data_IF_449649223187
#
_entry.id   IF_449649223187
#
_cell.length_a   1.000
_cell.length_b   1.000
_cell.length_c   1.000
_cell.angle_alpha   90.00
_cell.angle_beta   90.00
_cell.angle_gamma   90.00
#
_symmetry.space_group_name_H-M   'P 1'
#
loop_
_entity.id
_entity.type
_entity.pdbx_description
1 polymer ?
#
# COMPACT_ATOMS: atom_id res chain seq x y z
N UNK A 1 4.29 4.48 11.10
CA UNK A 1 2.52 4.88 10.74
C UNK A 1 1.80 4.71 11.45
N UNK A 2 0.44 5.14 11.86
CA UNK A 2 -0.07 4.80 12.61
C UNK A 2 -1.36 3.81 12.61
N UNK A 3 -1.37 3.01 13.36
CA UNK A 3 -2.17 1.61 13.19
C UNK A 3 -3.42 1.86 13.90
N UNK A 4 -4.62 0.79 13.29
CA UNK A 4 -5.82 0.99 14.45
C UNK A 4 -5.28 -0.10 15.57
N UNK A 5 -5.94 -0.26 16.64
CA UNK A 5 -5.49 -0.19 17.93
C UNK A 5 -4.21 -0.13 18.01
N UNK A 6 -2.91 0.17 17.84
CA UNK A 6 -1.76 0.58 17.84
C UNK A 6 -0.81 -0.89 17.41
N UNK A 7 -1.63 -1.89 16.97
CA UNK A 7 -0.74 -3.51 17.00
C UNK A 7 -2.19 -3.77 16.00
N UNK A 8 -1.89 -5.51 16.00
CA UNK A 8 -2.79 -6.56 15.83
C UNK A 8 -2.33 -7.96 16.19
N UNK A 9 -3.22 -8.60 16.52
CA UNK A 9 -2.97 -9.91 17.45
C UNK A 9 -3.52 -10.91 16.76
N UNK A 10 -3.47 -10.69 15.27
CA UNK A 10 -3.77 -11.79 14.03
C UNK A 10 -3.09 -11.43 12.88
N UNK A 11 -3.54 -11.92 11.68
CA UNK A 11 -2.67 -12.39 10.49
C UNK A 11 -3.13 -10.74 9.78
N UNK A 12 -3.39 -9.72 9.99
CA UNK A 12 -4.03 -8.34 9.25
C UNK A 12 -3.54 -7.18 10.11
N UNK A 13 -3.15 -5.92 9.19
CA UNK A 13 -3.32 -4.72 10.13
C UNK A 13 -4.29 -3.79 9.12
N UNK A 14 -4.10 -3.09 9.94
CA UNK A 14 -5.10 -1.50 9.58
C UNK A 14 -4.54 -0.68 9.76
N UNK A 15 -4.02 -0.12 8.42
CA UNK A 15 -3.03 1.08 8.84
C UNK A 15 -3.99 2.10 7.94
N UNK A 16 -4.19 3.48 9.45
CA UNK A 16 -4.71 4.91 9.47
C UNK A 16 -4.15 5.67 8.54
N UNK A 17 -4.47 6.32 6.97
CA UNK A 17 -3.53 7.18 6.77
C UNK A 17 -3.93 8.40 6.27
N UNK A 18 -4.87 8.64 7.44
CA UNK A 18 -5.51 10.02 7.41
C UNK A 18 -4.44 11.15 8.19
N UNK A 19 -3.45 10.75 8.95
CA UNK A 19 -2.34 11.55 9.48
C UNK A 19 -1.28 12.04 8.45
N UNK A 20 -1.70 11.08 7.35
CA UNK A 20 -1.02 11.74 6.04
C UNK A 20 -1.49 13.16 5.39
N UNK A 21 -2.93 12.87 5.58
CA UNK A 21 -3.58 13.64 4.47
C UNK A 21 -4.14 12.74 3.50
N UNK A 22 -3.66 11.37 3.22
CA UNK A 22 -4.14 10.61 1.69
C UNK A 22 -5.55 9.87 2.32
N UNK A 23 -6.05 9.18 1.42
CA UNK A 23 -7.23 8.65 1.37
C UNK A 23 -6.78 6.57 1.42
N UNK A 24 -7.52 5.88 1.37
CA UNK A 24 -6.65 4.40 1.21
C UNK A 24 -7.25 4.27 -0.77
N UNK A 25 -8.07 5.19 -0.93
CA UNK A 25 -7.79 5.11 -2.22
C UNK A 25 -6.89 5.56 -3.47
N UNK A 26 -5.97 6.25 -3.21
CA UNK A 26 -5.30 6.63 -3.52
C UNK A 26 -3.53 5.80 -3.21
N UNK A 27 -3.62 5.25 -1.78
CA UNK A 27 -2.56 4.54 -1.64
C UNK A 27 -2.40 3.22 -2.61
N UNK A 28 -3.73 2.51 -2.50
CA UNK A 28 -3.74 1.48 -2.95
C UNK A 28 -3.64 1.70 -4.31
N UNK A 29 -4.07 2.58 -5.28
CA UNK A 29 -3.97 3.19 -6.71
C UNK A 29 -1.91 2.61 -6.87
N UNK A 30 -1.94 3.36 -6.13
CA UNK A 30 -0.14 3.84 -5.87
C UNK A 30 0.50 2.38 -5.59
N UNK A 31 -0.07 1.27 -4.74
CA UNK A 31 0.75 0.03 -4.63
C UNK A 31 0.23 -1.13 -5.67
N UNK A 32 -1.20 -0.85 -6.13
CA UNK A 32 -1.76 -1.53 -7.24
C UNK A 32 -0.61 -1.42 -8.26
N UNK A 33 0.02 -0.04 -9.18
CA UNK A 33 1.13 -0.11 -9.66
C UNK A 33 2.61 -0.45 -9.87
N UNK A 34 2.63 0.02 -8.28
CA UNK A 34 3.86 -0.97 -7.62
C UNK A 34 3.87 -2.28 -7.51
N UNK A 35 3.01 -3.25 -8.09
CA UNK A 35 2.82 -4.41 -8.39
C UNK A 35 2.43 -5.02 -6.74
N UNK A 36 1.97 -4.25 -5.86
CA UNK A 36 1.77 -4.48 -4.34
C UNK A 36 0.31 -4.55 -4.75
N UNK A 37 -0.55 -5.53 -4.26
CA UNK A 37 -1.81 -5.83 -3.83
C UNK A 37 -2.60 -5.77 -3.00
N UNK A 38 -3.21 -4.53 -2.11
CA UNK A 38 -4.37 -4.20 -0.81
C UNK A 38 -5.22 -3.85 -1.00
N UNK A 39 -5.97 -3.96 0.00
CA UNK A 39 -7.13 -3.20 0.02
C UNK A 39 -7.47 -2.15 0.63
N UNK A 40 -8.44 -0.86 -0.07
CA UNK A 40 -8.90 0.38 0.98
C UNK A 40 -9.72 -0.29 1.56
N UNK A 41 -9.82 0.22 3.21
CA UNK A 41 -10.40 -0.46 4.29
C UNK A 41 -11.00 0.76 5.38
N UNK A 42 -12.65 1.12 5.78
CA UNK A 42 -12.55 2.08 6.60
C UNK A 42 -11.88 1.98 7.87
N UNK A 43 -11.29 2.72 8.33
CA UNK A 43 -11.17 2.95 9.61
C UNK A 43 -11.96 4.28 10.52
N UNK A 44 -12.26 3.62 12.21
CA UNK A 44 -12.50 4.29 12.86
C UNK A 44 -12.87 5.83 13.11
N UNK A 45 -14.13 6.42 12.61
CA UNK A 45 -14.67 7.71 12.15
C UNK A 45 -14.39 8.00 10.71
N UNK A 46 -14.27 7.70 10.21
CA UNK A 46 -14.85 7.65 9.07
C UNK A 46 -16.13 7.80 8.49
N UNK A 47 -16.10 9.25 7.44
CA UNK A 47 -17.64 9.56 7.45
C UNK A 47 -18.15 8.97 5.72
N UNK A 48 -17.08 8.31 5.24
CA UNK A 48 -17.58 8.19 3.73
C UNK A 48 -16.67 6.64 3.63
N UNK A 49 -17.85 6.04 2.83
CA UNK A 49 -17.35 4.45 2.60
C UNK A 49 -16.26 4.57 1.13
N UNK A 50 -16.52 5.41 0.28
CA UNK A 50 -16.32 5.80 -1.36
C UNK A 50 -14.65 6.25 -0.97
N UNK A 51 -14.29 6.71 0.03
CA UNK A 51 -13.30 7.12 0.16
C UNK A 51 -12.77 7.08 1.51
N UNK A 52 -12.81 5.70 2.22
CA UNK A 52 -11.81 5.18 3.24
C UNK A 52 -10.65 6.04 3.50
N UNK A 53 -10.35 6.01 4.84
CA UNK A 53 -9.23 6.74 5.76
C UNK A 53 -7.73 6.04 5.63
N UNK A 54 -8.09 4.33 5.09
CA UNK A 54 -7.59 3.26 5.53
C UNK A 54 -7.20 2.29 4.42
N UNK A 55 -5.90 1.68 4.39
CA UNK A 55 -5.74 0.35 4.24
C UNK A 55 -5.35 -1.07 4.93
N UNK A 56 -6.02 -2.24 4.77
CA UNK A 56 -5.79 -3.60 5.42
C UNK A 56 -4.63 -4.24 4.49
N UNK A 57 -3.82 -4.58 5.54
CA UNK A 57 -2.41 -5.76 5.17
C UNK A 57 -2.38 -6.89 5.36
N UNK A 58 -2.79 -7.95 5.12
CA UNK A 58 -2.65 -9.44 5.58
C UNK A 58 -1.23 -10.02 4.91
N UNK A 59 -0.72 -11.01 5.86
CA UNK A 59 0.31 -11.64 5.92
C UNK A 59 0.04 -13.01 5.41
N UNK A 60 -0.79 -13.71 5.36
CA UNK A 60 -0.90 -14.97 4.66
C UNK A 60 -0.72 -15.58 3.62
N UNK A 61 -1.14 -14.58 2.62
CA UNK A 61 -0.83 -15.16 0.85
C UNK A 61 0.87 -15.10 0.88
N UNK A 62 1.79 -14.03 1.60
CA UNK A 62 3.01 -14.23 1.36
C UNK A 62 3.58 -15.19 2.09
N UNK A 63 2.96 -15.60 3.47
CA UNK A 63 3.78 -16.55 4.05
C UNK A 63 3.76 -17.52 3.60
N UNK A 64 2.65 -18.05 3.35
CA UNK A 64 2.49 -19.30 2.24
C UNK A 64 3.47 -19.43 0.97
N UNK A 65 3.89 -17.88 0.44
CA UNK A 65 4.92 -18.83 -0.24
C UNK A 65 6.58 -18.13 0.15
N UNK A 66 6.52 -18.43 1.18
CA UNK A 66 8.17 -18.64 2.34
C UNK A 66 8.35 -16.92 2.86
N UNK A 67 7.67 -15.91 3.13
CA UNK A 67 7.68 -14.87 3.52
C UNK A 67 8.50 -15.05 4.48
N UNK A 68 9.23 -14.80 5.11
CA UNK A 68 9.74 -14.15 6.92
C UNK A 68 9.20 -13.07 7.62
N UNK A 69 9.78 -12.96 8.86
CA UNK A 69 9.46 -11.75 9.46
C UNK A 69 10.77 -10.45 8.99
N UNK A 70 11.62 -11.00 8.20
CA UNK A 70 12.68 -10.34 7.45
C UNK A 70 12.20 -9.54 6.15
N UNK A 71 11.32 -10.28 5.61
CA UNK A 71 10.83 -10.67 4.21
C UNK A 71 9.63 -9.51 4.50
N UNK A 72 8.84 -9.07 5.77
CA UNK A 72 7.62 -8.55 5.62
C UNK A 72 8.48 -7.28 6.45
N UNK A 73 9.65 -6.64 7.11
CA UNK A 73 9.99 -5.46 7.06
C UNK A 73 10.33 -4.79 5.34
N UNK A 74 10.88 -5.71 4.83
CA UNK A 74 10.89 -5.43 3.50
C UNK A 74 9.90 -4.90 2.80
N UNK A 75 8.62 -5.75 2.80
CA UNK A 75 7.12 -5.44 2.43
C UNK A 75 6.75 -3.97 3.14
N UNK A 76 7.38 -3.40 4.37
CA UNK A 76 6.85 -2.22 5.03
C UNK A 76 7.46 -1.56 4.53
N UNK A 77 8.76 -1.35 4.24
CA UNK A 77 9.45 -0.42 3.40
C UNK A 77 8.91 -0.29 2.03
N UNK A 78 8.56 -1.24 1.49
CA UNK A 78 7.68 -1.06 -0.06
C UNK A 78 6.47 0.27 0.14
N UNK A 79 5.93 -0.17 1.07
CA UNK A 79 4.04 0.16 1.47
C UNK A 79 5.15 1.33 2.05
N UNK A 80 5.70 2.11 2.98
CA UNK A 80 6.11 3.48 3.30
C UNK A 80 6.96 4.24 1.94
N UNK A 81 7.14 3.67 0.66
CA UNK A 81 7.69 4.32 -0.33
C UNK A 81 6.53 4.48 -1.27
N UNK A 82 5.54 3.81 -1.35
CA UNK A 82 4.41 3.75 -1.53
C UNK A 82 3.31 4.96 -1.31
N UNK A 83 3.65 5.09 0.11
CA UNK A 83 2.56 6.24 0.57
C UNK A 83 3.81 8.05 0.66
N UNK A 84 4.83 6.94 0.13
CA UNK A 84 5.66 8.79 0.26
C UNK A 84 5.43 8.93 -1.21
N UNK A 85 5.22 8.52 -2.57
CA UNK A 85 5.12 8.88 -3.94
C UNK A 85 3.36 9.28 -3.72
N UNK A 86 2.78 8.36 -3.03
CA UNK A 86 1.19 9.21 -3.20
C UNK A 86 1.15 10.61 -2.71
N UNK A 87 1.85 11.03 -1.48
CA UNK A 87 1.95 12.01 -0.87
C UNK A 87 3.05 13.39 -1.98
N UNK A 88 3.69 12.91 -2.44
CA UNK A 88 4.00 13.66 -3.80
C UNK A 88 3.46 13.79 -4.95
N UNK A 89 3.29 12.76 -5.24
CA UNK A 89 1.66 12.99 -6.47
C UNK A 89 0.55 13.64 -5.70
N UNK A 90 0.04 13.65 -4.85
CA UNK A 90 -1.11 14.69 -4.46
C UNK A 90 -0.78 16.11 -3.68
N UNK A 91 0.78 16.44 -3.79
CA UNK A 91 1.54 17.68 -3.69
C UNK A 91 1.37 18.39 -4.89
N UNK A 92 1.42 17.69 -5.92
CA UNK A 92 1.43 18.13 -7.19
C UNK A 92 0.02 18.39 -8.12
N UNK A 93 -0.80 17.37 -8.10
CA UNK A 93 -2.01 17.56 -8.67
C UNK A 93 -2.58 17.55 -7.24
N UNK A 94 -2.90 18.11 -6.18
CA UNK A 94 -3.87 18.27 -5.54
C UNK A 94 -5.03 17.10 -5.18
N UNK A 95 -5.83 17.37 -4.02
CA UNK A 95 -6.93 16.15 -3.19
C UNK A 95 -7.37 15.25 -4.14
N UNK A 96 -8.45 16.01 -5.44
CA UNK A 96 -9.07 15.28 -6.24
C UNK A 96 -8.47 13.85 -7.13
N UNK A 97 -8.75 12.49 -6.65
CA UNK A 97 -8.87 11.75 -7.37
C UNK A 97 -8.68 11.74 -8.91
N UNK A 98 -9.48 11.89 -9.60
CA UNK A 98 -9.32 12.27 -11.17
C UNK A 98 -7.72 12.62 -11.86
N UNK A 99 -7.08 13.61 -10.87
CA UNK A 99 -6.38 14.10 -11.13
C UNK A 99 -4.85 13.43 -10.67
N UNK A 100 -5.26 13.24 -9.57
CA UNK A 100 -4.35 12.17 -9.06
C UNK A 100 -3.59 11.05 -9.63
N UNK A 101 -4.90 10.50 -10.26
CA UNK A 101 -4.82 8.90 -10.70
C UNK A 101 -4.25 9.09 -11.93
N UNK A 102 -4.47 10.41 -13.02
CA UNK A 102 -3.86 10.99 -14.27
C UNK A 102 -2.53 11.34 -14.05
N UNK A 103 -1.97 11.37 -13.10
CA UNK A 103 -0.25 11.60 -12.84
C UNK A 103 0.75 10.61 -12.34
N UNK A 104 -0.05 9.24 -12.02
CA UNK A 104 0.70 8.09 -12.10
C UNK A 104 1.71 7.55 -13.34
N UNK A 105 0.86 7.27 -14.18
CA UNK A 105 1.05 7.13 -15.53
C UNK A 105 2.93 7.63 -15.83
N UNK A 106 4.08 7.02 -15.74
CA UNK A 106 4.90 7.75 -16.28
C UNK A 106 5.62 7.80 -15.33
N UNK A 107 5.39 7.85 -13.79
CA UNK A 107 6.31 8.37 -13.16
C UNK A 107 7.07 7.42 -12.72
N UNK A 108 8.74 8.05 -12.65
CA UNK A 108 9.75 6.94 -12.55
C UNK A 108 10.33 6.50 -11.33
N UNK A 109 9.85 7.19 -10.02
CA UNK A 109 9.86 6.30 -9.00
C UNK A 109 9.18 5.37 -8.41
N UNK A 110 7.49 5.45 -9.21
CA UNK A 110 6.83 4.26 -9.01
C UNK A 110 7.43 3.06 -10.21
N UNK A 111 8.17 3.62 -11.38
CA UNK A 111 7.79 2.55 -12.09
C UNK A 111 9.51 1.32 -11.82
N UNK A 112 10.39 2.25 -11.01
CA UNK A 112 12.05 1.80 -10.39
C UNK A 112 10.94 0.65 -8.93
N UNK A 113 10.07 1.39 -8.22
CA UNK A 113 9.54 1.00 -7.30
C UNK A 113 9.33 -0.65 -7.97
N UNK A 114 7.97 -0.43 -8.55
CA UNK A 114 7.36 -1.70 -8.90
C UNK A 114 8.52 -2.67 -9.73
N UNK A 115 9.62 -2.71 -10.56
CA UNK A 115 10.54 -3.43 -11.07
C UNK A 115 10.95 -4.19 -10.25
N UNK A 116 11.62 -2.98 -8.55
CA UNK A 116 12.03 -3.94 -7.40
C UNK A 116 11.43 -4.56 -6.63
N UNK A 117 10.22 -4.62 -6.87
CA UNK A 117 8.89 -5.37 -6.06
C UNK A 117 8.69 -6.65 -7.07
N UNK A 118 8.67 -6.57 -7.91
CA UNK A 118 8.56 -7.67 -9.09
C UNK A 118 9.52 -8.76 -9.01
N UNK A 119 11.14 -7.80 -9.48
CA UNK A 119 12.13 -8.74 -9.12
C UNK A 119 12.47 -9.24 -7.26
N UNK A 120 12.15 -8.95 -6.57
CA UNK A 120 12.07 -9.38 -5.20
C UNK A 120 11.16 -10.16 -5.07
N UNK A 121 9.86 -10.41 -5.30
CA UNK A 121 8.71 -10.95 -5.22
C UNK A 121 8.42 -12.32 -6.16
N UNK A 122 9.67 -12.50 -6.97
CA UNK A 122 9.76 -13.71 -7.96
C UNK A 122 10.83 -14.83 -7.52
N UNK A 123 11.85 -14.22 -6.30
CA UNK A 123 12.59 -14.94 -5.32
C UNK A 123 11.35 -16.15 -4.70
N UNK A 124 10.44 -15.88 -4.22
CA UNK A 124 9.37 -16.90 -3.50
C UNK A 124 9.05 -17.79 -4.07
N UNK A 125 8.80 -19.24 -4.01
CA UNK A 125 8.31 -20.45 -4.26
C UNK A 125 6.56 -19.31 -4.68
N UNK A 126 5.61 -20.20 -5.77
CA UNK A 126 4.27 -20.68 -5.64
C UNK A 126 3.41 -21.70 -5.47
N UNK A 127 2.81 -21.64 -4.67
CA UNK A 127 2.53 -22.82 -4.30
C UNK A 127 1.56 -23.54 -5.31
N UNK A 128 1.35 -24.99 -5.72
CA UNK A 128 0.48 -25.58 -6.69
C UNK A 128 1.30 -25.04 -8.23
N UNK A 129 2.60 -24.55 -8.56
CA UNK A 129 2.93 -24.64 -9.51
C UNK A 129 4.14 -25.60 -9.28
#
# INVERSE_FOLDING_TARGET
HKLASDGTDNHLVLWDLRPHGLTGSKVEKVCELASISLNRNAVHGDASALSPGGVRIGSPAMTTRGCTEEDFRKVGAFLDRCCQIALKVQQETGKKLKDFEAALPGNAELGALREEVEAWSSTFGYPGL
#
